data_IF_776855258551
#
_entry.id   IF_776855258551
#
_cell.length_a   1.000
_cell.length_b   1.000
_cell.length_c   1.000
_cell.angle_alpha   90.00
_cell.angle_beta   90.00
_cell.angle_gamma   90.00
#
_symmetry.space_group_name_H-M   'P 1'
#
loop_
_entity.id
_entity.type
_entity.pdbx_description
1 polymer ?
#
# COMPACT_ATOMS: atom_id res chain seq x y z
N UNK A 1 22.55 -17.06 14.73
CA UNK A 1 21.42 -16.33 14.55
C UNK A 1 20.48 -16.57 13.62
N UNK A 2 20.84 -15.87 12.66
CA UNK A 2 19.65 -16.33 11.49
C UNK A 2 19.56 -17.67 11.06
N UNK A 3 20.93 -18.71 10.83
CA UNK A 3 20.30 -20.15 10.78
C UNK A 3 19.67 -21.07 12.14
N UNK A 4 19.12 -20.03 12.87
CA UNK A 4 18.20 -20.63 13.98
C UNK A 4 16.88 -20.21 13.91
N UNK A 5 16.87 -18.97 13.25
CA UNK A 5 15.33 -19.02 12.53
C UNK A 5 14.82 -19.43 11.70
N UNK A 6 14.61 -21.04 11.81
CA UNK A 6 13.91 -22.36 10.82
C UNK A 6 12.37 -21.78 10.65
N UNK A 7 12.07 -21.47 12.49
CA UNK A 7 10.29 -21.60 12.91
C UNK A 7 10.04 -19.95 12.87
N UNK A 8 8.83 -19.44 13.21
CA UNK A 8 8.49 -18.98 12.99
C UNK A 8 8.22 -17.86 14.11
N UNK A 9 8.53 -18.54 15.31
CA UNK A 9 8.59 -18.16 16.67
C UNK A 9 9.98 -18.02 16.92
N UNK A 10 10.90 -18.37 16.35
CA UNK A 10 12.35 -18.15 17.16
C UNK A 10 12.64 -16.99 15.94
N UNK A 11 12.40 -16.97 14.75
CA UNK A 11 12.55 -15.63 13.67
C UNK A 11 11.81 -14.61 14.48
N UNK A 12 11.07 -14.66 14.83
CA UNK A 12 10.00 -12.78 15.75
C UNK A 12 11.08 -13.26 16.92
N UNK A 13 11.38 -13.88 17.92
CA UNK A 13 12.14 -13.74 18.79
C UNK A 13 13.49 -12.77 18.50
N UNK A 14 14.42 -13.85 17.66
CA UNK A 14 15.96 -12.69 17.19
C UNK A 14 15.30 -11.62 16.63
N UNK A 15 14.58 -11.17 15.68
CA UNK A 15 14.17 -10.17 15.38
C UNK A 15 13.87 -8.71 16.72
N UNK A 16 12.79 -9.27 16.84
CA UNK A 16 12.59 -8.64 18.30
C UNK A 16 13.88 -7.89 18.96
N UNK A 17 14.60 -8.67 19.42
CA UNK A 17 16.27 -8.37 20.55
C UNK A 17 16.74 -7.54 19.25
N UNK A 18 17.15 -7.74 18.31
CA UNK A 18 17.66 -7.19 17.51
C UNK A 18 17.18 -5.91 16.97
N UNK A 19 16.07 -5.96 17.34
CA UNK A 19 14.97 -4.91 17.12
C UNK A 19 14.98 -3.37 18.60
N UNK A 20 15.17 -3.87 19.62
CA UNK A 20 15.13 -3.50 21.14
C UNK A 20 16.87 -3.02 21.10
N UNK A 21 17.80 -3.68 20.50
CA UNK A 21 19.23 -3.43 20.52
C UNK A 21 19.36 -1.62 19.32
N UNK A 22 18.59 -1.93 18.53
CA UNK A 22 18.75 -0.68 17.29
C UNK A 22 17.59 0.31 17.83
N UNK A 23 16.93 -0.03 18.53
CA UNK A 23 16.03 0.61 19.17
C UNK A 23 16.43 2.10 20.07
N UNK A 24 17.56 1.05 21.07
CA UNK A 24 18.20 1.62 22.01
C UNK A 24 19.37 2.37 21.74
N UNK A 25 20.14 1.83 20.88
CA UNK A 25 21.42 2.16 20.11
C UNK A 25 20.97 3.23 18.78
N UNK A 26 19.69 3.71 18.56
CA UNK A 26 19.36 4.57 17.63
C UNK A 26 20.37 4.18 15.90
N UNK A 27 20.51 2.83 15.70
CA UNK A 27 21.08 2.28 14.67
C UNK A 27 20.53 2.07 13.55
N UNK A 28 19.12 2.56 13.57
CA UNK A 28 18.49 2.85 12.56
C UNK A 28 18.72 3.44 11.32
N UNK A 29 19.51 4.02 11.27
CA UNK A 29 20.20 5.33 9.86
C UNK A 29 20.57 4.42 8.64
N UNK A 30 19.78 4.61 7.38
CA UNK A 30 20.29 3.66 6.47
C UNK A 30 21.91 3.84 6.57
N UNK A 31 22.43 4.92 6.49
CA UNK A 31 23.56 5.52 6.04
C UNK A 31 24.69 4.96 7.24
N UNK A 32 23.85 5.76 8.44
CA UNK A 32 24.97 5.57 9.54
C UNK A 32 24.84 4.75 10.57
N UNK A 33 24.03 3.92 10.36
CA UNK A 33 23.15 2.54 11.47
C UNK A 33 24.20 1.30 10.65
N UNK A 34 23.05 0.60 11.50
CA UNK A 34 23.83 -1.06 11.48
C UNK A 34 22.34 -1.72 11.16
N UNK A 35 21.36 -1.64 11.55
CA UNK A 35 20.18 -1.88 11.33
C UNK A 35 19.87 -2.82 9.54
N UNK A 36 20.37 -2.09 8.72
CA UNK A 36 20.24 -2.55 7.38
C UNK A 36 20.81 -3.52 7.00
N UNK A 37 22.17 -3.09 7.12
CA UNK A 37 23.29 -4.64 6.61
C UNK A 37 23.22 -5.68 7.38
N UNK A 38 22.72 -5.60 8.86
CA UNK A 38 22.51 -6.37 9.68
C UNK A 38 21.14 -7.30 8.97
N UNK A 39 20.15 -6.92 9.01
CA UNK A 39 18.74 -7.31 8.41
C UNK A 39 18.94 -7.83 6.73
N UNK A 40 19.88 -7.03 5.70
CA UNK A 40 19.72 -7.75 4.44
C UNK A 40 20.94 -9.17 4.75
N UNK A 41 22.25 -8.77 6.05
CA UNK A 41 22.22 -10.47 5.77
C UNK A 41 21.38 -11.16 6.19
N UNK A 42 20.72 -11.17 7.23
CA UNK A 42 19.79 -11.66 7.93
C UNK A 42 18.79 -12.31 6.50
N UNK A 43 18.11 -11.79 6.07
CA UNK A 43 17.20 -12.03 5.17
C UNK A 43 17.86 -13.01 3.75
N UNK A 44 19.04 -12.36 3.53
CA UNK A 44 20.02 -13.38 2.62
C UNK A 44 20.12 -14.88 3.47
N UNK A 45 20.46 -15.22 4.70
CA UNK A 45 20.90 -15.90 5.02
C UNK A 45 19.25 -16.86 5.15
N UNK A 46 17.95 -16.41 5.73
CA UNK A 46 16.84 -16.67 5.44
C UNK A 46 16.30 -17.18 4.22
N UNK A 47 16.49 -16.84 3.68
CA UNK A 47 15.73 -16.63 1.55
C UNK A 47 17.18 -18.28 1.63
N UNK A 48 18.32 -17.92 1.89
CA UNK A 48 18.88 -19.36 1.24
C UNK A 48 18.54 -20.50 1.92
N UNK A 49 18.10 -20.43 3.24
CA UNK A 49 17.75 -21.15 3.90
C UNK A 49 16.42 -21.84 3.34
N UNK A 50 15.58 -20.82 2.18
CA UNK A 50 14.18 -21.72 1.78
C UNK A 50 12.80 -21.43 2.84
N UNK A 51 13.42 -20.74 4.01
CA UNK A 51 12.13 -20.81 5.20
C UNK A 51 11.98 -19.35 5.53
N UNK A 52 10.81 -18.91 5.63
CA UNK A 52 10.09 -17.97 6.27
C UNK A 52 11.11 -16.22 6.15
N UNK A 53 11.35 -16.17 5.20
CA UNK A 53 11.77 -14.62 4.97
C UNK A 53 10.77 -13.40 4.78
N UNK A 54 9.65 -13.70 4.49
CA UNK A 54 8.16 -12.91 4.48
C UNK A 54 8.10 -12.76 5.80
N UNK A 55 8.14 -13.20 6.73
CA UNK A 55 8.11 -12.85 8.33
C UNK A 55 8.89 -11.95 8.70
N UNK A 56 10.33 -11.54 8.28
CA UNK A 56 10.88 -10.16 8.39
C UNK A 56 10.45 -8.91 7.91
N UNK A 57 9.93 -9.07 7.13
CA UNK A 57 8.76 -7.68 6.28
C UNK A 57 7.76 -7.81 7.48
N UNK A 58 7.38 -8.06 7.11
CA UNK A 58 5.81 -8.70 8.36
C UNK A 58 6.25 -7.84 9.72
N UNK A 59 7.61 -8.49 10.01
CA UNK A 59 7.74 -8.15 11.80
C UNK A 59 8.11 -6.64 11.95
N UNK A 60 9.06 -6.61 10.85
CA UNK A 60 9.15 -5.37 10.70
C UNK A 60 8.30 -4.17 10.41
N UNK A 61 7.90 -4.12 9.50
CA UNK A 61 6.50 -3.19 9.50
C UNK A 61 5.78 -3.29 10.92
N UNK A 62 5.49 -4.11 11.43
CA UNK A 62 4.37 -4.19 12.63
C UNK A 62 5.81 -3.34 14.15
N UNK A 63 7.11 -3.86 14.05
CA UNK A 63 7.65 -2.71 15.05
C UNK A 63 7.78 -1.41 14.49
N UNK A 64 6.81 -0.74 13.65
CA UNK A 64 7.09 0.66 13.55
C UNK A 64 5.34 1.14 14.75
N UNK A 65 4.78 0.46 15.13
CA UNK A 65 3.84 0.53 16.14
C UNK A 65 4.60 0.11 17.54
N UNK A 66 5.60 -0.25 17.50
CA UNK A 66 6.26 0.07 18.87
C UNK A 66 6.43 1.20 19.63
N UNK A 67 6.15 0.94 20.98
CA UNK A 67 6.21 2.61 21.74
C UNK A 67 7.83 3.38 21.84
N UNK A 68 8.72 2.50 21.57
CA UNK A 68 10.18 3.44 21.25
C UNK A 68 10.19 3.97 20.50
N UNK A 69 9.47 3.21 18.78
CA UNK A 69 9.63 3.62 17.99
C UNK A 69 8.53 5.10 17.44
N UNK A 70 7.44 5.31 18.18
CA UNK A 70 6.31 5.97 17.89
C UNK A 70 6.89 7.59 18.90
N UNK A 71 7.72 7.35 19.55
CA UNK A 71 8.34 8.66 20.43
C UNK A 71 9.21 9.26 19.52
N UNK A 72 9.71 8.31 18.42
CA UNK A 72 11.45 9.31 17.51
C UNK A 72 10.60 8.93 16.61
N UNK A 73 9.96 10.54 15.67
CA UNK A 73 10.03 10.40 14.37
C UNK A 73 10.84 10.39 13.27
N UNK A 74 11.98 10.83 13.65
CA UNK A 74 13.04 10.27 12.72
C UNK A 74 13.54 9.11 12.38
N UNK A 75 13.44 8.07 13.53
CA UNK A 75 13.53 6.72 13.58
C UNK A 75 12.49 5.80 12.82
N UNK A 76 11.51 6.59 13.03
CA UNK A 76 10.18 6.11 12.00
C UNK A 76 10.50 5.69 10.98
N UNK A 77 11.22 7.11 10.31
CA UNK A 77 11.49 7.46 8.98
C UNK A 77 12.39 6.39 8.73
N UNK A 78 13.35 6.54 8.91
CA UNK A 78 14.37 5.51 9.04
C UNK A 78 13.82 4.08 8.76
N UNK A 79 13.39 3.22 9.83
CA UNK A 79 12.58 2.16 10.09
C UNK A 79 12.02 1.99 8.38
N UNK A 80 11.41 3.16 8.11
CA UNK A 80 10.47 2.68 6.47
C UNK A 80 11.46 2.62 5.81
N UNK A 81 12.67 3.29 5.44
CA UNK A 81 13.83 3.70 4.53
C UNK A 81 14.21 2.03 4.93
N UNK A 82 14.47 1.30 6.47
CA UNK A 82 14.93 0.28 5.83
C UNK A 82 13.95 -1.16 5.43
N UNK A 83 13.08 -0.93 5.69
CA UNK A 83 11.68 -1.78 5.24
C UNK A 83 11.83 -1.89 3.43
N UNK A 84 11.41 -0.40 2.98
CA UNK A 84 11.44 -0.30 1.98
C UNK A 84 13.02 -1.06 1.21
N UNK A 85 13.68 -0.68 1.47
CA UNK A 85 15.18 -1.30 1.04
C UNK A 85 15.24 -2.98 1.29
N UNK A 86 14.76 -3.49 1.88
CA UNK A 86 14.24 -5.15 2.23
C UNK A 86 13.42 -5.53 1.31
N UNK A 87 12.60 -4.58 0.76
CA UNK A 87 11.41 -4.97 -0.02
C UNK A 87 11.83 -5.29 -1.40
N UNK A 88 12.65 -4.48 -1.80
CA UNK A 88 13.32 -3.97 -2.45
C UNK A 88 13.88 -5.62 -3.57
N UNK A 89 15.14 -5.83 -2.16
CA UNK A 89 16.00 -7.30 -2.07
C UNK A 89 15.31 -8.02 -2.55
N UNK A 90 13.54 -8.15 -1.66
CA UNK A 90 13.30 -9.64 -1.48
C UNK A 90 12.67 -10.51 -2.58
N UNK A 91 12.98 -11.36 -2.84
CA UNK A 91 12.17 -12.16 -3.99
C UNK A 91 10.52 -11.85 -4.37
N UNK A 92 10.15 -12.19 -5.37
CA UNK A 92 8.93 -11.77 -5.62
C UNK A 92 8.16 -13.41 -5.25
N UNK A 93 7.45 -12.93 -4.39
CA UNK A 93 6.68 -14.19 -3.74
C UNK A 93 5.12 -13.54 -3.32
N UNK A 94 4.21 -14.59 -3.30
CA UNK A 94 2.77 -14.30 -2.39
C UNK A 94 3.02 -15.33 -1.84
N UNK A 95 3.22 -14.64 -0.43
CA UNK A 95 2.90 -14.57 1.37
C UNK A 95 1.88 -14.15 1.84
N UNK A 96 1.55 -14.86 2.71
CA UNK A 96 0.15 -14.16 4.05
C UNK A 96 1.07 -13.21 4.57
N UNK A 97 2.02 -13.23 5.01
CA UNK A 97 3.19 -12.31 5.81
C UNK A 97 3.67 -11.18 4.79
N UNK A 98 3.94 -10.91 3.69
CA UNK A 98 4.09 -9.88 2.70
C UNK A 98 2.53 -8.80 2.85
N UNK A 99 1.46 -9.94 2.43
CA UNK A 99 -0.21 -9.30 2.52
C UNK A 99 -0.35 -8.54 3.71
N UNK A 100 -0.18 -9.33 5.19
CA UNK A 100 0.01 -8.55 6.53
C UNK A 100 0.44 -7.52 6.34
N UNK A 101 1.84 -7.55 6.14
CA UNK A 101 2.64 -6.08 5.99
C UNK A 101 2.10 -5.27 5.16
N UNK A 102 1.86 -5.60 3.48
CA UNK A 102 1.00 -4.48 2.95
C UNK A 102 -0.36 -3.76 3.77
N UNK A 103 -1.01 -4.73 4.56
CA UNK A 103 -2.44 -4.10 5.20
C UNK A 103 -1.88 -2.90 6.25
N UNK A 104 -1.00 -3.42 7.76
CA UNK A 104 -0.53 -3.02 8.09
C UNK A 104 0.22 -1.43 7.45
N UNK A 105 0.89 -1.40 6.56
CA UNK A 105 1.55 -0.48 5.71
C UNK A 105 0.22 0.41 5.32
N UNK A 106 -0.77 -0.14 4.40
CA UNK A 106 -1.80 0.73 4.34
C UNK A 106 -2.30 1.66 5.44
N UNK A 107 -2.38 0.87 6.98
CA UNK A 107 -2.80 1.72 8.13
C UNK A 107 -1.61 2.92 8.15
N UNK A 108 -0.37 2.62 7.87
CA UNK A 108 0.10 3.64 8.39
C UNK A 108 0.31 4.62 7.33
N UNK A 109 -0.23 4.42 6.29
CA UNK A 109 -0.18 5.77 4.32
C UNK A 109 -1.64 6.26 5.33
N UNK A 110 -2.75 5.21 5.78
CA UNK A 110 -4.02 6.07 6.51
C UNK A 110 -4.03 7.13 7.45
N UNK A 111 -3.13 6.54 8.60
CA UNK A 111 -2.20 7.45 9.44
C UNK A 111 -1.90 8.57 9.15
N UNK A 112 -0.62 8.58 8.30
CA UNK A 112 -0.15 9.80 7.58
C UNK A 112 -1.01 10.28 6.88
N UNK A 113 -2.31 10.41 6.22
CA UNK A 113 -2.93 11.06 5.16
C UNK A 113 -3.88 12.11 6.56
N UNK A 114 -4.40 11.32 7.57
CA UNK A 114 -4.49 11.92 8.84
C UNK A 114 -4.00 13.06 9.25
N UNK A 115 -2.74 12.57 9.47
CA UNK A 115 -1.60 13.59 10.49
C UNK A 115 -1.45 14.66 9.39
N UNK A 116 -1.79 14.73 8.22
CA UNK A 116 -1.52 15.94 7.19
C UNK A 116 -2.99 17.12 6.83
N UNK A 117 -4.06 16.21 7.41
CA UNK A 117 -5.43 17.19 7.40
C UNK A 117 -5.46 18.91 8.16
N UNK A 118 -4.76 18.57 9.40
CA UNK A 118 -4.60 19.82 9.90
C UNK A 118 -3.17 20.52 10.03
N UNK A 119 -2.88 20.57 8.94
CA UNK A 119 -1.51 21.04 8.78
C UNK A 119 -1.53 22.38 8.98
N UNK A 120 -2.41 23.11 9.28
CA UNK A 120 -2.34 24.46 8.74
C UNK A 120 -1.66 25.41 10.43
N UNK A 121 -2.53 24.43 11.12
CA UNK A 121 -1.67 24.94 12.95
C UNK A 121 -0.98 24.61 13.37
N UNK A 122 -0.26 23.66 11.98
CA UNK A 122 1.40 22.74 12.77
C UNK A 122 2.64 23.80 12.37
N UNK A 123 3.76 23.60 12.56
CA UNK A 123 4.87 24.25 12.91
C UNK A 123 5.52 23.69 11.30
N UNK A 124 6.17 24.81 10.56
CA UNK A 124 6.75 24.18 9.16
C UNK A 124 7.68 22.48 9.43
N UNK A 125 8.32 22.30 10.28
CA UNK A 125 9.17 20.89 10.66
C UNK A 125 8.02 20.01 10.55
N UNK A 126 7.12 19.73 11.46
CA UNK A 126 6.58 18.76 11.72
C UNK A 126 5.23 18.58 10.08
N UNK A 127 5.06 19.64 9.50
CA UNK A 127 4.39 19.54 8.24
C UNK A 127 5.66 18.99 7.46
N UNK A 128 6.75 19.45 7.16
CA UNK A 128 7.85 18.51 6.02
C UNK A 128 8.07 16.91 6.67
N UNK A 129 7.97 17.27 7.93
CA UNK A 129 8.27 15.84 8.66
C UNK A 129 6.66 14.43 8.15
N UNK A 130 5.29 14.99 8.16
CA UNK A 130 4.48 14.47 7.52
C UNK A 130 4.05 14.11 5.98
N UNK A 131 4.76 14.87 5.45
CA UNK A 131 5.47 14.84 4.39
C UNK A 131 6.15 13.56 3.43
N UNK A 132 7.23 14.04 4.41
CA UNK A 132 8.23 13.21 4.35
C UNK A 132 8.10 11.65 4.85
N UNK A 133 7.17 11.49 5.64
CA UNK A 133 6.46 10.46 6.00
C UNK A 133 5.62 9.57 5.57
N UNK A 134 4.55 9.96 4.81
CA UNK A 134 3.34 9.85 4.03
C UNK A 134 4.32 9.29 2.60
N UNK A 135 4.93 10.16 2.38
CA UNK A 135 5.92 9.89 0.32
C UNK A 135 6.63 8.44 1.41
N UNK A 136 8.10 8.07 1.64
CA UNK A 136 8.49 7.19 2.13
C UNK A 136 7.16 5.80 2.63
N UNK A 137 6.22 6.00 2.94
CA UNK A 137 5.08 4.95 3.24
C UNK A 137 4.68 4.55 2.07
N UNK A 138 4.20 5.58 1.25
CA UNK A 138 3.69 5.28 -0.34
C UNK A 138 4.95 3.99 -1.05
N UNK A 139 6.11 4.96 -1.07
CA UNK A 139 7.46 4.28 -1.75
C UNK A 139 7.56 2.78 -0.76
N UNK A 140 7.24 2.43 0.41
CA UNK A 140 7.16 1.27 0.87
C UNK A 140 6.27 0.29 0.66
N UNK A 141 4.95 0.67 0.46
CA UNK A 141 4.04 0.05 -0.25
C UNK A 141 3.77 -0.18 -1.44
N UNK A 142 4.21 0.53 -2.38
CA UNK A 142 4.68 0.00 -4.06
C UNK A 142 5.69 -0.74 -3.74
N UNK A 143 6.78 -0.80 -3.30
CA UNK A 143 7.11 -2.17 -2.96
C UNK A 143 6.79 -3.51 -2.59
N UNK A 144 5.95 -3.20 -1.70
CA UNK A 144 5.18 -4.81 -1.00
C UNK A 144 4.53 -5.10 -2.01
N UNK A 145 3.85 -4.20 -2.73
CA UNK A 145 3.06 -4.65 -3.99
C UNK A 145 3.50 -5.21 -4.72
N UNK A 146 4.52 -4.50 -5.21
CA UNK A 146 5.40 -5.41 -6.00
C UNK A 146 5.72 -6.84 -5.79
N UNK A 147 6.20 -7.59 -4.74
CA UNK A 147 6.70 -8.51 -4.14
C UNK A 147 5.28 -9.37 -4.00
N UNK A 148 4.01 -9.09 -4.17
CA UNK A 148 2.69 -9.95 -4.35
C UNK A 148 2.61 -10.71 -6.01
N UNK A 149 3.16 -9.69 -6.73
CA UNK A 149 3.16 -10.06 -8.08
C UNK A 149 1.35 -10.19 -8.66
N UNK A 150 0.46 -10.07 -8.09
CA UNK A 150 -0.81 -10.38 -8.55
C UNK A 150 -1.44 -9.23 -7.80
N UNK A 151 -2.60 -8.83 -8.29
CA UNK A 151 -3.52 -7.50 -7.78
C UNK A 151 -4.57 -8.68 -6.82
N UNK A 152 -4.39 -9.72 -7.34
CA UNK A 152 -5.69 -10.10 -6.53
C UNK A 152 -6.03 -10.26 -4.85
N UNK A 153 -4.97 -10.40 -3.97
CA UNK A 153 -4.73 -10.15 -3.23
C UNK A 153 -4.33 -8.91 -2.24
N UNK A 154 -4.30 -7.94 -3.18
CA UNK A 154 -4.05 -6.67 -2.96
C UNK A 154 -5.46 -5.96 -2.85
N UNK A 155 -6.71 -6.11 -3.57
CA UNK A 155 -7.68 -5.80 -3.61
C UNK A 155 -8.84 -6.79 -2.86
N UNK A 156 -8.41 -7.92 -2.11
CA UNK A 156 -9.41 -8.48 -0.93
C UNK A 156 -8.59 -7.62 0.15
N UNK A 157 -7.33 -7.07 0.35
CA UNK A 157 -7.00 -6.50 1.65
C UNK A 157 -8.03 -5.23 1.34
N UNK A 158 -7.90 -4.68 0.22
CA UNK A 158 -8.73 -3.64 0.25
C UNK A 158 -10.11 -3.50 0.80
N UNK A 159 -11.28 -4.66 0.43
CA UNK A 159 -11.77 -5.17 0.78
C UNK A 159 -12.39 -5.29 2.33
N UNK A 160 -11.05 -5.80 2.93
CA UNK A 160 -11.27 -5.82 4.23
C UNK A 160 -10.88 -4.80 4.81
N UNK A 161 -10.36 -3.61 4.61
CA UNK A 161 -9.86 -2.10 4.97
C UNK A 161 -11.94 -1.58 4.88
N UNK A 162 -12.17 -1.87 4.01
CA UNK A 162 -13.48 -0.89 3.89
C UNK A 162 -14.80 -1.41 4.45
N UNK A 163 -14.56 -2.89 4.93
CA UNK A 163 -15.42 -3.52 5.85
C UNK A 163 -15.50 -2.41 6.66
N UNK A 164 -14.25 -2.09 7.44
CA UNK A 164 -14.12 -1.57 8.80
C UNK A 164 -14.55 0.25 8.29
N UNK A 165 -15.23 0.96 7.97
CA UNK A 165 -15.14 2.11 7.13
C UNK A 165 -16.50 2.63 8.60
N UNK A 166 -16.07 3.66 9.26
CA UNK A 166 -16.59 4.33 10.30
C UNK A 166 -16.96 5.59 9.78
N UNK A 167 -18.23 5.73 10.84
CA UNK A 167 -19.48 6.72 10.16
C UNK A 167 -18.72 8.20 10.49
N UNK A 168 -17.35 8.20 11.48
CA UNK A 168 -17.07 9.34 11.57
C UNK A 168 -16.11 10.06 10.23
N UNK A 169 -16.89 11.17 9.73
CA UNK A 169 -16.48 11.85 8.74
C UNK A 169 -15.13 11.92 7.85
N UNK A 170 -14.22 11.97 8.92
CA UNK A 170 -12.85 12.01 9.03
C UNK A 170 -12.33 10.81 8.20
N UNK A 171 -12.15 10.05 9.56
CA UNK A 171 -12.07 8.80 9.32
C UNK A 171 -12.12 7.92 8.17
N UNK A 172 -13.73 8.36 7.79
CA UNK A 172 -14.09 7.48 6.25
C UNK A 172 -13.36 7.92 5.34
N UNK A 173 -13.13 9.54 5.02
CA UNK A 173 -12.15 10.35 3.89
C UNK A 173 -10.84 9.79 4.12
N UNK A 174 -9.92 9.83 5.51
CA UNK A 174 -8.73 8.93 5.48
C UNK A 174 -8.78 7.39 5.00
N UNK A 175 -9.90 6.89 5.06
CA UNK A 175 -9.38 5.41 4.77
C UNK A 175 -9.94 5.41 3.07
N UNK A 176 -10.98 6.11 2.53
CA UNK A 176 -10.89 5.32 1.14
C UNK A 176 -9.62 6.65 0.49
N UNK A 177 -9.46 7.82 0.98
CA UNK A 177 -8.03 8.17 0.43
C UNK A 177 -6.91 7.20 0.49
N UNK A 178 -6.25 6.50 1.33
CA UNK A 178 -5.53 5.52 1.28
C UNK A 178 -5.84 4.22 0.25
N UNK A 179 -7.09 4.02 0.57
CA UNK A 179 -7.55 2.44 -0.55
C UNK A 179 -7.45 3.22 -1.84
N UNK A 180 -7.80 4.57 -2.41
CA UNK A 180 -7.76 4.82 -3.36
C UNK A 180 -6.41 4.75 -3.86
N UNK A 181 -5.58 5.28 -2.71
CA UNK A 181 -3.97 5.25 -3.45
C UNK A 181 -3.29 3.65 -3.49
N UNK A 182 -3.87 2.62 -2.71
CA UNK A 182 -3.82 1.79 -3.21
C UNK A 182 -3.92 1.14 -4.42
N UNK A 183 -5.26 1.55 -4.72
CA UNK A 183 -5.57 0.92 -5.87
C UNK A 183 -5.38 1.72 -7.58
N UNK A 184 -4.60 2.92 -7.46
CA UNK A 184 -3.36 3.15 -7.83
C UNK A 184 -2.63 2.63 -8.04
N UNK A 185 -1.81 2.35 -7.26
CA UNK A 185 -0.23 1.25 -7.28
C UNK A 185 -0.75 0.13 -7.62
N UNK A 186 -2.08 -0.56 -7.33
CA UNK A 186 -2.03 -1.80 -7.95
C UNK A 186 -2.79 -1.83 -9.44
N UNK A 187 -3.33 -0.59 -10.13
CA UNK A 187 -3.80 -0.53 -11.24
C UNK A 187 -2.05 -1.27 -11.88
N UNK A 188 -1.08 -0.87 -11.54
CA UNK A 188 0.35 -1.32 -12.71
C UNK A 188 0.54 -2.73 -12.31
N UNK A 189 -0.06 -3.27 -12.00
CA UNK A 189 0.20 -4.93 -11.74
C UNK A 189 -0.50 -6.04 -12.26
N UNK A 190 0.20 -6.89 -12.99
CA UNK A 190 -0.84 -7.93 -13.56
C UNK A 190 -1.83 -8.69 -12.73
N UNK A 191 -2.70 -8.53 -12.96
CA UNK A 191 -4.19 -8.88 -12.43
C UNK A 191 -4.57 -10.65 -12.73
N UNK A 192 -3.40 -11.29 -12.30
CA UNK A 192 -3.03 -12.84 -13.21
C UNK A 192 -4.45 -13.23 -12.39
N UNK A 193 -4.99 -13.47 -11.15
CA UNK A 193 -5.99 -14.01 -10.48
C UNK A 193 -7.46 -13.57 -11.10
N UNK A 194 -7.79 -12.52 -11.71
CA UNK A 194 -8.26 -11.62 -12.33
C UNK A 194 -8.65 -11.76 -13.76
N UNK A 195 -7.90 -12.58 -14.32
CA UNK A 195 -7.55 -12.61 -16.50
C UNK A 195 -8.83 -13.00 -16.47
N UNK A 196 -9.84 -13.71 -16.14
CA UNK A 196 -10.89 -14.54 -16.56
C UNK A 196 -12.00 -14.21 -15.81
N UNK A 197 -12.30 -13.37 -14.79
CA UNK A 197 -13.25 -13.15 -13.99
C UNK A 197 -13.75 -11.79 -13.87
N UNK A 198 -15.14 -11.87 -13.03
CA UNK A 198 -15.63 -10.34 -12.99
C UNK A 198 -15.24 -9.88 -12.01
N UNK A 199 -15.23 -8.09 -11.66
CA UNK A 199 -14.88 -7.20 -10.75
C UNK A 199 -15.08 -8.36 -9.41
N UNK A 200 -13.84 -8.17 -8.57
CA UNK A 200 -13.70 -8.61 -7.29
C UNK A 200 -15.08 -8.28 -6.68
N UNK A 201 -15.42 -9.64 -6.36
CA UNK A 201 -17.05 -9.11 -5.71
C UNK A 201 -17.19 -8.49 -4.23
N UNK A 202 -16.14 -8.98 -3.33
CA UNK A 202 -15.77 -8.54 -2.02
C UNK A 202 -15.87 -6.44 -1.79
N UNK A 203 -14.79 -6.51 -3.12
CA UNK A 203 -14.24 -5.21 -3.13
C UNK A 203 -15.37 -4.67 -3.53
N UNK A 204 -16.40 -5.00 -4.60
CA UNK A 204 -17.48 -3.83 -5.44
C UNK A 204 -18.33 -4.14 -4.30
N UNK A 205 -19.26 -5.22 -3.18
CA UNK A 205 -19.74 -4.87 -2.28
C UNK A 205 -19.27 -3.85 -1.29
N UNK A 206 -18.44 -3.62 -0.91
CA UNK A 206 -17.97 -2.52 -0.05
C UNK A 206 -17.79 -0.76 -0.76
N UNK A 207 -17.30 -1.12 -1.73
CA UNK A 207 -17.60 0.00 -2.67
C UNK A 207 -18.64 0.78 -3.17
N UNK A 208 -19.89 -0.51 -3.05
CA UNK A 208 -21.20 0.02 -3.44
C UNK A 208 -21.75 0.64 -2.13
N UNK A 209 -21.25 0.11 -0.95
CA UNK A 209 -21.92 0.84 0.36
C UNK A 209 -21.26 2.05 0.56
N UNK A 210 -19.91 2.50 0.11
CA UNK A 210 -19.02 3.75 0.16
C UNK A 210 -19.40 4.87 -0.52
N UNK A 211 -20.20 4.07 -1.70
CA UNK A 211 -20.69 4.94 -2.39
C UNK A 211 -21.94 5.65 -1.94
N UNK A 212 -23.24 5.12 -1.02
CA UNK A 212 -24.25 5.46 -0.36
C UNK A 212 -23.95 6.33 0.38
N UNK A 213 -22.45 6.57 1.15
CA UNK A 213 -22.33 7.22 2.60
C UNK A 213 -22.66 8.67 2.31
N UNK A 214 -22.76 9.07 3.52
CA UNK A 214 -23.15 10.32 3.76
C UNK A 214 -22.68 11.57 3.24
N UNK A 215 -21.05 11.30 3.81
CA UNK A 215 -20.25 12.54 3.32
C UNK A 215 -19.98 12.00 1.49
N UNK A 216 -19.90 13.09 0.91
CA UNK A 216 -19.66 13.66 -0.82
C UNK A 216 -18.42 12.94 -1.03
N UNK A 217 -17.21 13.14 -0.23
CA UNK A 217 -15.98 12.51 -0.36
C UNK A 217 -15.76 11.46 -0.19
N UNK A 218 -16.42 10.98 0.03
CA UNK A 218 -15.61 9.39 0.68
C UNK A 218 -16.74 8.52 -0.64
N UNK A 219 -17.72 9.27 -0.86
CA UNK A 219 -18.70 8.71 -2.05
C UNK A 219 -17.98 8.85 -3.46
N UNK A 220 -17.51 10.03 -3.50
CA UNK A 220 -16.69 10.20 -4.96
C UNK A 220 -15.07 9.73 -4.91
N UNK A 221 -14.65 9.61 -3.84
CA UNK A 221 -13.53 8.25 -2.96
C UNK A 221 -14.04 7.07 -3.56
N UNK A 222 -15.05 6.65 -3.34
CA UNK A 222 -14.94 4.99 -3.77
C UNK A 222 -15.77 4.81 -5.41
N UNK A 223 -16.39 6.28 -5.95
CA UNK A 223 -16.46 6.00 -7.40
C UNK A 223 -14.53 5.83 -8.68
N UNK A 224 -14.07 6.81 -7.54
CA UNK A 224 -12.45 6.63 -8.26
C UNK A 224 -12.22 5.00 -7.80
N UNK A 225 -11.74 4.96 -6.77
CA UNK A 225 -11.73 2.97 -6.18
C UNK A 225 -11.70 2.47 -7.48
N UNK A 226 -13.29 2.44 -7.66
CA UNK A 226 -14.25 1.57 -8.90
C UNK A 226 -13.43 1.66 -10.25
N UNK A 227 -13.58 2.87 -10.80
CA UNK A 227 -13.14 3.15 -12.01
C UNK A 227 -11.86 3.07 -12.34
N UNK A 228 -10.84 3.17 -11.09
CA UNK A 228 -9.36 2.50 -11.33
C UNK A 228 -9.02 1.04 -11.44
N UNK A 229 -9.95 0.11 -10.80
CA UNK A 229 -9.98 -1.07 -11.20
C UNK A 229 -10.75 -1.56 -11.85
N UNK A 230 -12.00 -1.22 -12.20
CA UNK A 230 -12.57 -1.68 -13.41
C UNK A 230 -11.85 -1.77 -14.62
N UNK A 231 -11.11 0.03 -14.95
CA UNK A 231 -10.46 0.00 -16.24
C UNK A 231 -9.09 0.14 -15.71
N UNK A 232 -7.91 -0.82 -15.65
CA UNK A 232 -6.61 -1.10 -15.40
C UNK A 232 -6.12 0.02 -16.59
N UNK A 233 -5.71 1.19 -16.30
CA UNK A 233 -5.16 2.14 -17.12
C UNK A 233 -4.09 1.90 -17.74
N UNK A 234 -4.15 1.89 -18.71
CA UNK A 234 -2.82 1.23 -19.46
C UNK A 234 -1.49 2.10 -19.60
N UNK A 235 -1.77 3.71 -18.97
CA UNK A 235 -0.94 4.81 -18.55
C UNK A 235 -0.95 4.90 -16.94
N UNK A 236 0.44 4.81 -16.46
CA UNK A 236 0.55 4.76 -14.82
C UNK A 236 0.54 6.72 -14.24
N UNK A 237 -0.28 6.81 -13.81
CA UNK A 237 -0.53 7.98 -13.30
C UNK A 237 0.78 8.33 -12.76
N UNK A 238 2.00 9.66 -13.20
CA UNK A 238 2.81 9.80 -12.43
C UNK A 238 2.01 10.40 -11.22
N UNK A 239 3.13 10.32 -10.32
CA UNK A 239 2.49 11.41 -9.27
C UNK A 239 2.91 13.02 -9.32
N UNK A 240 1.80 13.65 -9.71
CA UNK A 240 1.84 15.06 -10.04
C UNK A 240 2.51 15.57 -8.34
N UNK A 241 3.08 16.07 -7.93
CA UNK A 241 3.42 17.28 -7.18
C UNK A 241 2.53 18.79 -7.45
N UNK A 242 2.11 18.85 -6.72
CA UNK A 242 1.81 20.76 -6.36
C UNK A 242 0.36 21.09 -6.11
N UNK A 243 0.49 21.09 -4.51
CA UNK A 243 -0.83 21.96 -4.27
C UNK A 243 -0.32 23.93 -4.33
N UNK A 244 -0.55 24.37 -5.55
CA UNK A 244 -0.74 25.41 -5.62
C UNK A 244 -1.94 26.11 -5.37
N UNK A 245 -2.54 27.05 -4.89
CA UNK A 245 -3.30 27.69 -4.83
C UNK A 245 -4.10 28.72 -6.21
N UNK A 246 -5.04 28.43 -6.80
CA UNK A 246 -6.52 29.10 -7.16
C UNK A 246 -6.29 29.52 -8.86
N UNK A 247 -6.88 29.12 -9.60
CA UNK A 247 -7.51 29.50 -10.68
C UNK A 247 -8.49 28.54 -11.24
N UNK A 248 -9.73 28.52 -11.94
CA UNK A 248 -10.85 28.48 -12.86
C UNK A 248 -10.08 27.64 -14.16
N UNK A 249 -9.69 26.66 -14.53
CA UNK A 249 -9.06 26.24 -15.96
C UNK A 249 -9.77 24.81 -15.87
N UNK A 250 -10.82 24.69 -16.83
CA UNK A 250 -11.44 23.81 -17.56
C UNK A 250 -10.79 22.14 -16.89
N UNK A 251 -12.36 21.09 -17.05
CA UNK A 251 -11.95 20.22 -16.95
C UNK A 251 -11.57 19.62 -18.24
N UNK A 252 -10.24 19.54 -18.08
CA UNK A 252 -9.39 18.51 -19.31
C UNK A 252 -9.76 17.10 -19.17
N UNK A 253 -10.94 16.71 -19.69
CA UNK A 253 -10.86 15.57 -20.10
C UNK A 253 -9.52 14.42 -20.94
N UNK A 254 -8.64 14.46 -19.99
CA UNK A 254 -7.49 13.67 -20.44
C UNK A 254 -8.01 12.07 -20.38
N UNK A 255 -9.21 11.62 -21.08
CA UNK A 255 -9.34 10.59 -21.27
C UNK A 255 -8.65 10.47 -22.96
N UNK A 256 -7.24 9.54 -22.52
CA UNK A 256 -6.63 9.03 -23.68
C UNK A 256 -7.55 8.38 -24.04
N UNK A 257 -8.05 8.32 -25.31
CA UNK A 257 -8.18 7.57 -26.20
C UNK A 257 -7.15 6.44 -26.55
N UNK A 258 -7.73 4.84 -25.90
CA UNK A 258 -7.97 3.71 -26.97
C UNK A 258 -7.61 2.60 -26.06
N UNK A 259 -8.49 1.77 -25.55
CA UNK A 259 -9.01 0.82 -25.02
C UNK A 259 -10.22 0.44 -25.28
N UNK A 260 -10.48 -0.64 -26.85
CA UNK A 260 -11.81 -0.91 -27.00
C UNK A 260 -12.23 -1.96 -26.07
N UNK A 261 -12.64 -1.60 -24.83
CA UNK A 261 -13.39 -2.85 -24.22
C UNK A 261 -14.81 -2.98 -24.49
N UNK A 262 -15.69 -1.84 -25.63
CA UNK A 262 -16.61 -2.82 -26.34
C UNK A 262 -16.69 -3.32 -27.18
N UNK A 263 -15.55 -3.85 -28.01
CA UNK A 263 -15.58 -4.79 -29.10
C UNK A 263 -16.64 -6.03 -28.61
N UNK A 264 -16.38 -6.59 -27.48
CA UNK A 264 -17.07 -7.68 -26.80
C UNK A 264 -18.33 -7.69 -26.89
N UNK A 265 -19.17 -6.59 -27.17
CA UNK A 265 -20.30 -7.00 -27.26
C UNK A 265 -21.02 -6.83 -28.51
N UNK A 266 -20.19 -5.82 -29.72
CA UNK A 266 -20.16 -6.25 -30.87
C UNK A 266 -19.91 -7.58 -31.70
N UNK A 267 -18.90 -8.44 -31.57
CA UNK A 267 -18.90 -9.73 -31.58
C UNK A 267 -19.36 -10.52 -31.29
N UNK A 268 -20.50 -10.51 -30.15
CA UNK A 268 -21.94 -10.88 -29.84
C UNK A 268 -22.58 -10.78 -30.63
N UNK A 269 -22.84 -9.84 -30.64
CA UNK A 269 -24.34 -9.65 -31.87
C UNK A 269 -24.24 -9.63 -32.89
N UNK A 270 -22.58 -9.70 -33.70
CA UNK A 270 -22.21 -10.65 -34.87
C UNK A 270 -22.71 -12.07 -34.99
N UNK A 271 -22.56 -12.88 -33.28
CA UNK A 271 -22.85 -14.20 -33.40
C UNK A 271 -24.13 -14.48 -33.24
N UNK A 272 -25.07 -13.42 -33.18
CA UNK A 272 -26.36 -13.71 -32.91
C UNK A 272 -27.04 -13.72 -34.45
N UNK A 273 -26.42 -12.58 -35.40
CA UNK A 273 -27.32 -12.58 -36.67
C UNK A 273 -26.91 -13.81 -37.43
N UNK A 274 -25.83 -14.41 -37.50
CA UNK A 274 -25.24 -15.76 -38.58
C UNK A 274 -26.10 -17.02 -37.82
N UNK A 275 -27.05 -16.85 -37.00
CA UNK A 275 -27.78 -17.97 -36.48
C UNK A 275 -29.05 -18.10 -36.89
N UNK A 276 -29.59 -17.30 -38.17
CA UNK A 276 -30.73 -17.30 -39.12
C UNK A 276 -30.68 -17.80 -40.49
#
# INVERSE_FOLDING_TARGET
MAKLAKEGTTVRRVLESLFRYFDSANLWSPEHGLALSVLLNMQSIIENSGQNTHLLLSILVKHLDHKNVLKNPNMQLDIVGVITHLAKETRVQQSVAIIGALSDMMRHLRKSIHCSLDDSNLGSEIIQWNQKYRTEVDECLVQLTIKIADAGPVLDTMAVLLENMSNITVMARTLIAAVYRTAQIVASIPNISYQNKSFPEALFHQLLLAMVHADHETRVGAHRVFSVVLVPSSVCPQPSQEFASVKSADIQRMLSRNVSVFSSSAALFEKLERKQ
#
